data_IF_261011324251
#
_entry.id   IF_261011324251
#
_cell.length_a   1.000
_cell.length_b   1.000
_cell.length_c   1.000
_cell.angle_alpha   90.00
_cell.angle_beta   90.00
_cell.angle_gamma   90.00
#
_symmetry.space_group_name_H-M   'P 1'
#
loop_
_entity.id
_entity.type
_entity.pdbx_description
1 polymer ?
#
# COMPACT_ATOMS: atom_id res chain seq x y z
N UNK A 1 31.17 44.16 29.46
CA UNK A 1 32.20 43.25 30.52
C UNK A 1 32.26 41.94 29.63
N UNK A 2 33.53 42.09 29.33
CA UNK A 2 34.12 40.57 28.42
C UNK A 2 33.76 39.36 29.35
N UNK A 3 33.53 38.01 28.55
CA UNK A 3 34.54 36.62 28.94
C UNK A 3 33.19 35.61 28.24
N UNK A 4 33.93 34.91 27.63
CA UNK A 4 35.08 33.81 26.87
C UNK A 4 34.69 32.40 25.94
N UNK A 5 34.92 32.53 24.85
CA UNK A 5 34.55 31.01 24.08
C UNK A 5 35.06 30.44 24.55
N UNK A 6 35.18 28.93 24.47
CA UNK A 6 36.07 27.97 24.31
C UNK A 6 35.22 26.87 23.65
N UNK A 7 36.17 26.67 22.59
CA UNK A 7 36.24 25.97 21.83
C UNK A 7 37.34 24.50 22.11
N UNK A 8 36.52 23.44 22.19
CA UNK A 8 37.55 22.21 22.29
C UNK A 8 37.36 21.19 20.88
N UNK A 9 38.58 21.73 20.36
CA UNK A 9 38.91 20.44 18.72
C UNK A 9 39.33 19.11 19.92
N UNK A 10 38.84 17.82 19.38
CA UNK A 10 39.98 15.92 19.36
C UNK A 10 39.63 15.66 17.84
N UNK A 11 41.30 15.61 17.71
CA UNK A 11 41.88 15.09 16.90
C UNK A 11 41.71 13.67 16.94
N UNK A 12 41.62 13.00 15.42
CA UNK A 12 41.68 12.03 14.10
C UNK A 12 43.06 11.54 14.66
N UNK A 13 43.18 10.30 15.51
CA UNK A 13 44.18 9.28 14.97
C UNK A 13 44.05 8.38 14.48
N UNK A 14 44.84 8.12 12.94
CA UNK A 14 44.40 6.60 12.54
C UNK A 14 45.89 5.95 12.65
N UNK A 15 45.84 4.62 13.47
CA UNK A 15 46.88 3.45 13.23
C UNK A 15 46.66 2.35 12.75
N UNK A 16 47.17 2.35 11.77
CA UNK A 16 47.62 1.08 10.59
C UNK A 16 48.71 0.18 11.37
N UNK A 17 48.69 -1.14 11.48
CA UNK A 17 49.68 -2.47 12.19
C UNK A 17 49.50 -3.53 11.74
N UNK A 18 50.23 -4.47 11.16
CA UNK A 18 50.20 -5.54 10.97
C UNK A 18 50.47 -6.33 11.48
N UNK A 19 50.49 -7.70 11.79
CA UNK A 19 51.18 -9.14 11.59
C UNK A 19 51.16 -10.25 13.02
N UNK A 20 51.09 -10.99 12.17
CA UNK A 20 51.12 -12.10 12.46
C UNK A 20 50.82 -12.56 14.74
N UNK A 21 50.29 -13.97 14.52
CA UNK A 21 50.79 -15.16 15.46
C UNK A 21 49.68 -16.18 16.01
N UNK A 22 50.07 -16.99 16.08
CA UNK A 22 49.20 -18.37 16.70
C UNK A 22 48.80 -18.64 18.08
N UNK A 23 47.76 -19.16 18.00
CA UNK A 23 47.76 -20.24 18.79
C UNK A 23 46.54 -20.63 19.94
N UNK A 24 45.98 -21.48 19.75
CA UNK A 24 45.07 -22.04 20.82
C UNK A 24 43.37 -22.09 22.21
N UNK A 25 42.98 -22.63 21.00
CA UNK A 25 41.71 -23.24 22.02
C UNK A 25 40.93 -22.90 22.91
N UNK A 26 39.61 -22.61 22.70
CA UNK A 26 38.50 -23.79 23.38
C UNK A 26 37.41 -22.97 23.20
N UNK A 27 36.41 -24.09 22.47
CA UNK A 27 35.05 -24.16 22.67
C UNK A 27 34.06 -22.63 22.89
N UNK A 28 32.52 -22.40 22.41
CA UNK A 28 31.85 -23.66 22.40
C UNK A 28 30.77 -22.93 21.34
N UNK A 29 30.08 -23.24 20.28
CA UNK A 29 28.84 -23.76 19.86
C UNK A 29 27.84 -23.03 18.72
N UNK A 30 28.03 -23.65 17.96
CA UNK A 30 26.70 -24.28 16.67
C UNK A 30 26.44 -23.16 15.83
N UNK A 31 27.42 -23.38 14.45
CA UNK A 31 26.42 -23.06 13.15
C UNK A 31 26.13 -24.75 12.53
N UNK A 32 25.00 -24.53 12.57
CA UNK A 32 24.31 -25.82 11.54
C UNK A 32 24.28 -25.71 10.03
N UNK A 33 25.78 -25.93 9.39
CA UNK A 33 25.92 -25.70 8.49
C UNK A 33 25.32 -27.18 7.47
N UNK A 34 24.26 -27.47 6.76
CA UNK A 34 24.11 -28.58 6.56
C UNK A 34 24.86 -29.16 5.05
N UNK A 35 25.46 -30.29 5.05
CA UNK A 35 26.41 -30.69 4.21
C UNK A 35 26.03 -31.73 3.27
N UNK A 36 25.52 -31.59 1.94
CA UNK A 36 25.51 -32.62 1.16
C UNK A 36 26.42 -33.76 1.04
N UNK A 37 25.98 -34.82 0.62
CA UNK A 37 26.74 -35.93 0.86
C UNK A 37 25.88 -36.65 -0.27
N UNK A 38 26.76 -37.15 -1.44
CA UNK A 38 26.24 -37.66 -2.36
C UNK A 38 26.13 -39.01 -2.25
N UNK A 39 25.80 -40.03 -2.23
CA UNK A 39 25.78 -41.45 -2.76
C UNK A 39 24.91 -41.89 -4.18
N UNK A 40 25.98 -42.29 -5.30
CA UNK A 40 25.32 -43.04 -6.21
C UNK A 40 24.82 -43.86 -6.12
N UNK A 41 23.30 -44.22 -5.91
CA UNK A 41 22.96 -45.36 -6.00
C UNK A 41 22.21 -45.81 -7.37
N UNK A 42 23.18 -46.36 -8.61
CA UNK A 42 22.10 -47.08 -9.75
C UNK A 42 20.40 -47.78 -9.50
N UNK A 43 19.62 -47.31 -9.44
CA UNK A 43 18.76 -48.35 -9.49
C UNK A 43 17.65 -48.10 -10.72
N UNK A 44 17.39 -48.59 -12.02
CA UNK A 44 16.91 -48.32 -13.22
C UNK A 44 15.07 -49.02 -12.60
N UNK A 45 14.18 -48.16 -12.83
CA UNK A 45 12.76 -48.25 -12.52
C UNK A 45 12.54 -47.66 -13.96
N UNK A 46 11.36 -48.28 -14.67
CA UNK A 46 10.14 -48.14 -15.84
C UNK A 46 9.94 -46.94 -15.79
N UNK A 47 9.75 -46.48 -16.91
CA UNK A 47 9.50 -45.31 -17.64
C UNK A 47 7.67 -45.46 -17.89
N UNK A 48 7.17 -44.53 -16.52
CA UNK A 48 5.78 -44.34 -16.46
C UNK A 48 5.98 -42.58 -16.77
N UNK A 49 5.48 -42.36 -17.99
CA UNK A 49 5.21 -41.09 -18.64
C UNK A 49 5.52 -39.89 -17.87
N UNK A 50 6.94 -39.49 -17.85
CA UNK A 50 6.97 -38.07 -17.55
C UNK A 50 7.18 -36.83 -18.19
N UNK A 51 6.18 -36.29 -17.76
CA UNK A 51 5.86 -35.03 -18.35
C UNK A 51 7.54 -34.39 -18.23
N UNK A 52 8.24 -33.22 -18.83
CA UNK A 52 9.07 -32.50 -18.52
C UNK A 52 9.31 -32.02 -17.85
N UNK A 53 10.11 -32.08 -16.37
CA UNK A 53 9.87 -31.27 -15.27
C UNK A 53 10.27 -29.97 -15.75
N UNK A 54 9.04 -29.52 -15.36
CA UNK A 54 9.26 -27.74 -15.30
C UNK A 54 9.81 -27.11 -13.85
N UNK A 55 10.86 -26.64 -13.92
CA UNK A 55 11.38 -25.50 -12.65
C UNK A 55 10.91 -23.89 -13.13
N UNK A 56 10.41 -23.46 -12.35
CA UNK A 56 9.73 -21.81 -12.17
C UNK A 56 10.38 -21.18 -10.95
N UNK A 57 10.84 -20.07 -10.92
CA UNK A 57 11.44 -19.44 -10.34
C UNK A 57 10.43 -18.23 -9.51
N UNK A 58 9.93 -17.86 -8.33
CA UNK A 58 9.27 -16.99 -8.03
C UNK A 58 9.61 -15.82 -7.16
N UNK A 59 9.75 -14.68 -7.22
CA UNK A 59 10.37 -13.84 -6.49
C UNK A 59 9.58 -12.82 -5.54
N UNK A 60 9.29 -12.66 -4.36
CA UNK A 60 8.84 -11.57 -3.88
C UNK A 60 9.16 -10.69 -2.62
N UNK A 61 8.58 -9.87 -2.16
CA UNK A 61 9.07 -8.91 -0.82
C UNK A 61 7.39 -9.43 -0.13
N UNK A 62 8.24 -8.97 1.32
CA UNK A 62 7.09 -8.98 2.46
C UNK A 62 7.54 -9.72 3.91
N UNK A 63 6.64 -9.52 4.69
CA UNK A 63 7.01 -9.39 6.16
C UNK A 63 6.90 -10.96 6.32
N UNK A 64 6.93 -11.73 7.60
CA UNK A 64 6.80 -12.91 8.38
C UNK A 64 5.61 -13.97 7.17
N UNK A 65 4.50 -13.20 8.21
CA UNK A 65 3.01 -13.61 7.82
C UNK A 65 2.65 -13.88 6.13
N UNK A 66 2.95 -12.81 5.36
CA UNK A 66 3.30 -13.09 3.62
C UNK A 66 3.97 -14.55 3.66
N UNK A 67 5.11 -14.76 3.72
CA UNK A 67 6.05 -15.03 3.21
C UNK A 67 5.95 -16.80 3.52
N UNK A 68 5.14 -17.09 4.59
CA UNK A 68 3.93 -18.37 5.45
C UNK A 68 3.20 -18.76 4.10
N UNK A 69 2.56 -17.55 4.29
CA UNK A 69 1.12 -18.12 3.07
C UNK A 69 1.26 -17.93 1.79
N UNK A 70 2.64 -17.21 1.62
CA UNK A 70 2.81 -18.02 -0.14
C UNK A 70 3.89 -19.01 -0.27
N UNK A 71 4.48 -19.48 0.29
CA UNK A 71 4.86 -20.51 0.78
C UNK A 71 4.20 -22.30 0.90
N UNK A 72 2.85 -21.68 1.56
CA UNK A 72 2.01 -22.51 1.80
C UNK A 72 0.82 -22.75 -0.07
N UNK A 73 0.48 -21.55 -0.22
CA UNK A 73 0.69 -21.50 -1.45
C UNK A 73 1.28 -22.44 -2.76
N UNK A 74 2.70 -21.98 -2.54
CA UNK A 74 3.38 -23.05 -3.54
C UNK A 74 3.77 -24.32 -3.05
N UNK A 75 3.64 -24.65 -1.71
CA UNK A 75 3.32 -26.58 -1.75
C UNK A 75 2.25 -27.15 -2.11
N UNK A 76 1.22 -26.22 -2.40
CA UNK A 76 -0.64 -26.73 -2.55
C UNK A 76 -0.11 -27.00 -3.91
N UNK A 77 0.16 -25.79 -4.66
CA UNK A 77 0.69 -25.68 -6.02
C UNK A 77 1.30 -26.99 -6.92
N UNK A 78 2.37 -27.32 -6.14
CA UNK A 78 3.06 -28.17 -6.68
C UNK A 78 3.09 -29.58 -6.30
N UNK A 79 1.62 -29.81 -5.08
CA UNK A 79 0.88 -30.92 -4.94
C UNK A 79 0.13 -31.24 -5.70
N UNK A 80 -0.87 -30.21 -6.30
CA UNK A 80 -1.66 -30.77 -7.75
C UNK A 80 -0.73 -30.65 -8.89
N UNK A 81 0.08 -30.18 -8.83
CA UNK A 81 1.17 -30.04 -10.22
C UNK A 81 2.84 -30.82 -10.31
N UNK A 82 2.29 -32.18 -9.73
CA UNK A 82 3.82 -32.60 -9.53
C UNK A 82 5.00 -32.93 -10.57
N UNK A 83 4.72 -32.29 -11.75
CA UNK A 83 6.01 -32.10 -12.72
C UNK A 83 6.99 -30.50 -12.55
N UNK A 84 6.32 -29.58 -11.84
CA UNK A 84 6.77 -27.77 -11.98
C UNK A 84 6.72 -28.46 -10.23
N UNK A 85 7.98 -27.47 -10.32
CA UNK A 85 8.80 -27.25 -8.88
C UNK A 85 8.85 -25.77 -8.82
N UNK A 86 8.35 -24.75 -7.87
CA UNK A 86 8.54 -23.77 -7.78
C UNK A 86 9.97 -23.42 -6.53
N UNK A 87 10.95 -22.80 -7.26
CA UNK A 87 12.25 -21.52 -6.43
C UNK A 87 11.34 -21.16 -5.71
N UNK A 88 11.30 -20.64 -4.53
CA UNK A 88 11.34 -19.42 -3.91
C UNK A 88 12.31 -18.74 -3.44
N UNK A 89 12.26 -16.90 -4.49
CA UNK A 89 13.17 -16.22 -3.81
C UNK A 89 12.05 -15.09 -2.95
N UNK A 90 12.53 -14.62 -1.97
CA UNK A 90 11.96 -13.39 -1.06
C UNK A 90 12.58 -13.31 -0.30
N UNK A 91 12.61 -11.66 0.45
CA UNK A 91 12.97 -10.76 1.37
C UNK A 91 12.16 -9.52 1.88
N UNK A 92 12.87 -8.61 2.89
CA UNK A 92 11.81 -7.85 3.20
C UNK A 92 11.78 -6.65 1.60
N UNK A 93 11.25 -5.71 2.06
CA UNK A 93 11.34 -4.74 0.86
C UNK A 93 12.21 -3.83 0.16
N UNK A 94 13.15 -3.44 1.73
CA UNK A 94 14.41 -2.81 1.40
C UNK A 94 15.35 -3.31 -0.08
N UNK A 95 15.88 -2.54 -0.81
CA UNK A 95 16.33 -3.26 -1.98
C UNK A 95 15.73 -4.16 -3.05
N UNK A 96 14.72 -4.73 -2.52
CA UNK A 96 13.84 -5.70 -3.58
C UNK A 96 13.99 -5.36 -4.70
N UNK A 97 13.18 -4.14 -5.15
CA UNK A 97 12.82 -3.61 -6.15
C UNK A 97 13.95 -3.35 -7.06
N UNK A 98 14.89 -3.05 -6.44
CA UNK A 98 16.64 -2.61 -7.04
C UNK A 98 16.99 -3.53 -7.60
N UNK A 99 17.30 -5.07 -7.16
CA UNK A 99 17.66 -6.09 -7.41
C UNK A 99 16.66 -6.74 -8.76
N UNK A 100 15.64 -6.89 -8.63
CA UNK A 100 14.74 -7.02 -9.79
C UNK A 100 14.38 -6.12 -10.57
N UNK A 101 14.75 -4.70 -10.80
CA UNK A 101 14.82 -4.00 -11.94
C UNK A 101 16.33 -4.52 -12.48
N UNK A 102 17.27 -4.47 -11.96
CA UNK A 102 18.44 -5.05 -12.51
C UNK A 102 18.52 -6.29 -12.79
N UNK A 103 17.97 -7.09 -12.83
CA UNK A 103 17.95 -9.03 -13.28
C UNK A 103 16.74 -8.58 -14.11
N UNK A 104 15.60 -7.93 -14.52
CA UNK A 104 14.80 -7.82 -15.33
C UNK A 104 15.78 -7.35 -16.80
N UNK A 105 16.52 -6.19 -16.37
CA UNK A 105 17.03 -5.58 -17.37
C UNK A 105 18.52 -6.73 -18.12
N UNK A 106 18.84 -7.26 -17.15
CA UNK A 106 20.21 -8.90 -17.04
C UNK A 106 19.17 -9.89 -17.75
N UNK A 107 18.09 -9.94 -17.91
CA UNK A 107 17.83 -11.13 -18.33
C UNK A 107 17.77 -12.07 -17.54
N UNK A 108 18.21 -12.15 -16.18
CA UNK A 108 17.80 -13.26 -15.21
C UNK A 108 17.23 -13.00 -13.74
N UNK A 109 15.93 -12.27 -14.45
CA UNK A 109 15.05 -11.86 -13.07
C UNK A 109 13.82 -13.69 -12.89
N UNK A 110 13.44 -14.06 -11.87
CA UNK A 110 12.50 -15.06 -11.84
C UNK A 110 11.68 -15.14 -12.61
N UNK A 111 10.53 -16.59 -13.11
CA UNK A 111 9.73 -16.14 -14.15
C UNK A 111 8.66 -15.80 -13.71
N UNK A 112 8.24 -15.54 -12.26
CA UNK A 112 7.08 -14.42 -11.95
C UNK A 112 8.40 -13.81 -10.92
N UNK A 113 7.48 -12.55 -11.30
CA UNK A 113 8.31 -11.27 -10.35
C UNK A 113 7.11 -10.36 -9.86
N UNK A 114 7.52 -10.22 -8.28
CA UNK A 114 6.47 -9.17 -7.37
C UNK A 114 7.06 -7.43 -7.62
N UNK A 115 6.13 -6.66 -8.14
CA UNK A 115 6.21 -5.13 -9.17
C UNK A 115 5.77 -4.65 -8.13
N UNK A 116 6.34 -3.22 -7.35
CA UNK A 116 5.53 -2.14 -7.03
C UNK A 116 4.86 -1.23 -8.13
N UNK A 117 3.91 -1.12 -7.83
CA UNK A 117 3.18 -0.49 -8.93
C UNK A 117 3.76 0.74 -9.17
N UNK A 118 4.58 1.68 -8.69
CA UNK A 118 5.00 3.03 -8.70
C UNK A 118 6.57 2.84 -10.07
N UNK A 119 6.72 1.67 -10.13
CA UNK A 119 7.75 1.31 -10.95
C UNK A 119 7.44 0.66 -12.65
N UNK A 120 6.21 0.57 -12.61
CA UNK A 120 5.56 -0.30 -13.51
C UNK A 120 5.58 0.52 -14.84
N UNK A 121 5.47 2.03 -15.01
CA UNK A 121 5.55 2.71 -15.92
C UNK A 121 7.32 2.61 -16.64
N UNK A 122 8.12 2.81 -15.93
CA UNK A 122 9.67 2.60 -16.16
C UNK A 122 10.06 1.26 -16.76
N UNK A 123 9.00 0.49 -16.55
CA UNK A 123 9.75 -1.19 -16.63
C UNK A 123 8.56 -1.29 -18.19
N UNK A 124 7.54 -0.87 -18.33
CA UNK A 124 6.90 -1.10 -19.24
C UNK A 124 7.61 -0.52 -20.75
N UNK A 125 7.79 1.05 -20.31
CA UNK A 125 8.56 2.05 -21.81
C UNK A 125 10.18 1.31 -22.03
N UNK A 126 10.63 0.15 -21.15
CA UNK A 126 11.49 -1.11 -21.79
C UNK A 126 11.35 -1.97 -22.29
N UNK A 127 10.18 -2.38 -22.20
CA UNK A 127 9.74 -3.65 -22.64
C UNK A 127 10.05 -4.95 -21.95
N UNK A 128 9.97 -4.49 -20.44
CA UNK A 128 10.63 -5.93 -19.73
C UNK A 128 9.78 -6.82 -19.54
N UNK A 129 8.24 -6.75 -19.09
CA UNK A 129 7.16 -7.67 -18.72
C UNK A 129 6.63 -7.73 -20.08
N UNK A 130 6.12 -9.22 -20.31
CA UNK A 130 5.40 -10.01 -20.66
C UNK A 130 3.80 -9.18 -20.97
N UNK A 131 3.09 -9.36 -22.36
CA UNK A 131 1.62 -9.20 -22.40
C UNK A 131 0.74 -10.32 -22.13
N UNK A 132 -0.31 -10.07 -20.99
CA UNK A 132 -0.50 -11.61 -20.27
C UNK A 132 -1.84 -11.37 -21.17
N UNK A 133 -2.15 -11.01 -22.06
CA UNK A 133 -3.23 -10.91 -22.83
C UNK A 133 -3.13 -11.90 -23.84
N UNK A 134 -2.02 -12.36 -24.32
CA UNK A 134 -1.18 -13.28 -24.91
C UNK A 134 -1.07 -14.89 -24.36
N UNK A 135 -1.85 -14.35 -22.89
CA UNK A 135 -1.37 -16.21 -22.33
C UNK A 135 -2.99 -16.48 -22.22
N UNK A 136 -3.18 -17.66 -22.72
CA UNK A 136 -4.55 -17.82 -22.77
C UNK A 136 -5.01 -19.03 -21.32
N UNK A 137 -4.07 -18.87 -20.53
CA UNK A 137 -3.98 -19.32 -19.35
C UNK A 137 -4.26 -18.25 -18.36
N UNK A 138 -4.31 -17.19 -18.49
CA UNK A 138 -4.75 -16.27 -17.47
C UNK A 138 -6.27 -15.76 -17.57
N UNK A 139 -7.24 -15.69 -16.57
CA UNK A 139 -8.40 -15.62 -16.67
C UNK A 139 -8.27 -14.15 -16.49
N UNK A 140 -7.87 -13.23 -17.72
CA UNK A 140 -8.61 -11.66 -17.27
C UNK A 140 -10.27 -10.94 -16.59
N UNK A 141 -10.94 -11.98 -17.29
CA UNK A 141 -12.12 -11.68 -16.93
C UNK A 141 -12.57 -11.68 -15.15
N UNK A 142 -11.90 -12.49 -14.82
CA UNK A 142 -12.12 -12.50 -13.07
C UNK A 142 -11.38 -11.59 -12.31
N UNK A 143 -10.93 -10.23 -13.10
CA UNK A 143 -10.73 -8.65 -12.35
C UNK A 143 -11.43 -7.82 -13.12
N UNK A 144 -11.74 -7.20 -12.46
CA UNK A 144 -12.54 -5.72 -12.50
C UNK A 144 -11.67 -4.20 -13.76
N UNK A 145 -12.02 -3.55 -14.51
CA UNK A 145 -11.32 -2.81 -15.26
C UNK A 145 -10.53 -1.95 -14.26
N UNK A 146 -10.85 -1.40 -13.35
CA UNK A 146 -10.58 -0.88 -12.00
C UNK A 146 -8.62 -1.60 -11.35
N UNK A 147 -8.87 -2.76 -11.71
CA UNK A 147 -8.08 -3.50 -11.45
C UNK A 147 -6.72 -4.43 -12.79
N UNK A 148 -7.31 -3.83 -13.75
CA UNK A 148 -6.64 -4.51 -15.05
C UNK A 148 -6.23 -2.45 -15.46
N UNK A 149 -6.47 -1.73 -15.03
CA UNK A 149 -6.29 -0.14 -15.80
C UNK A 149 -4.87 0.26 -15.61
N UNK A 150 -4.78 -0.11 -13.94
CA UNK A 150 -3.36 0.32 -13.61
C UNK A 150 -2.15 -0.36 -13.88
N UNK A 151 -2.01 -1.38 -14.65
CA UNK A 151 -1.42 -2.66 -15.22
C UNK A 151 -1.18 -2.72 -17.15
N UNK A 152 -2.70 -1.65 -17.12
CA UNK A 152 -2.61 -1.55 -18.76
C UNK A 152 -1.66 -0.17 -19.61
N UNK A 153 -0.30 -0.49 -19.89
CA UNK A 153 0.19 -0.06 -21.19
C UNK A 153 0.41 -0.07 -22.32
N UNK A 154 0.02 1.25 -22.94
CA UNK A 154 -0.43 1.28 -24.57
C UNK A 154 -1.62 0.07 -24.23
N UNK A 155 -1.59 -0.74 -25.50
CA UNK A 155 -2.77 -2.28 -25.71
C UNK A 155 -2.30 -3.50 -24.98
N UNK A 156 -1.12 -3.33 -24.19
CA UNK A 156 -0.97 -4.55 -23.11
C UNK A 156 -1.06 -4.53 -21.80
N UNK A 157 -1.47 -5.70 -21.05
CA UNK A 157 -1.88 -5.89 -19.75
C UNK A 157 -0.27 -6.39 -18.94
N UNK A 158 0.62 -5.87 -18.31
CA UNK A 158 1.60 -6.24 -18.39
C UNK A 158 2.03 -7.02 -16.49
N UNK A 159 1.02 -7.28 -16.25
CA UNK A 159 0.69 -7.79 -14.40
C UNK A 159 -0.79 -7.82 -14.15
N UNK A 160 -0.93 -8.24 -13.24
CA UNK A 160 -2.13 -8.73 -12.42
C UNK A 160 -2.09 -8.00 -11.17
N UNK A 161 -2.63 -7.56 -10.78
CA UNK A 161 -3.00 -6.87 -9.04
C UNK A 161 -3.31 -7.92 -8.14
N UNK A 162 -2.39 -8.15 -6.67
CA UNK A 162 -2.38 -9.18 -6.17
C UNK A 162 -3.49 -9.07 -5.18
N UNK A 163 -4.14 -7.79 -5.15
CA UNK A 163 -4.68 -7.08 -4.26
C UNK A 163 -5.13 -4.94 -4.51
N UNK A 164 -6.33 -5.29 -3.83
CA UNK A 164 -6.42 -3.90 -3.81
C UNK A 164 -7.22 -3.06 -2.62
N UNK A 165 -6.89 -2.21 -2.71
CA UNK A 165 -7.40 -1.07 -1.37
C UNK A 165 -7.97 -0.06 -1.72
N UNK A 166 -9.48 0.03 -1.51
CA UNK A 166 -9.73 1.67 -1.44
C UNK A 166 -9.97 2.36 -0.33
N UNK A 167 -10.01 4.12 -0.62
CA UNK A 167 -10.50 4.71 0.50
C UNK A 167 -11.93 4.35 1.01
N UNK A 168 -11.41 4.69 2.77
CA UNK A 168 -12.74 4.05 3.23
C UNK A 168 -13.31 5.25 4.29
N UNK A 169 -14.23 4.68 5.21
CA UNK A 169 -14.60 5.08 6.56
C UNK A 169 -14.17 3.82 7.37
N UNK A 170 -13.40 3.75 8.37
CA UNK A 170 -13.48 2.64 9.09
C UNK A 170 -13.61 3.68 11.22
N UNK A 171 -14.30 2.66 11.31
CA UNK A 171 -15.31 2.91 12.73
C UNK A 171 -14.87 1.65 13.63
N UNK A 172 -14.72 2.62 15.22
CA UNK A 172 -14.96 1.69 16.30
C UNK A 172 -16.39 1.91 16.13
N UNK A 173 -17.00 0.30 16.42
CA UNK A 173 -18.08 -0.02 16.90
C UNK A 173 -18.65 0.46 18.34
N UNK A 174 -17.97 0.49 19.06
CA UNK A 174 -18.71 0.89 20.31
C UNK A 174 -18.63 2.42 20.56
N UNK A 175 -17.65 3.51 20.42
CA UNK A 175 -17.85 4.82 19.94
C UNK A 175 -18.99 5.17 18.84
N UNK A 176 -19.37 4.14 17.95
CA UNK A 176 -20.71 4.63 17.25
C UNK A 176 -21.83 4.20 18.05
N UNK A 177 -21.91 3.30 18.40
CA UNK A 177 -23.26 2.57 19.36
C UNK A 177 -23.31 3.87 20.41
N UNK A 178 -22.31 4.07 21.48
CA UNK A 178 -22.10 5.12 22.64
C UNK A 178 -22.67 6.44 21.88
N UNK A 179 -22.69 6.99 20.56
CA UNK A 179 -22.91 8.27 20.37
C UNK A 179 -24.19 8.26 19.52
N UNK A 180 -24.87 7.05 18.90
CA UNK A 180 -25.81 6.51 18.09
C UNK A 180 -25.78 6.43 16.73
N UNK A 181 -24.58 6.67 15.98
CA UNK A 181 -23.82 7.10 14.84
C UNK A 181 -24.54 6.19 13.95
N UNK A 182 -25.47 6.18 13.37
CA UNK A 182 -25.80 5.47 12.23
C UNK A 182 -25.12 4.93 11.02
N UNK A 183 -23.96 3.90 10.60
CA UNK A 183 -23.15 3.63 9.86
C UNK A 183 -23.22 3.09 8.90
N UNK A 184 -24.55 2.84 8.42
CA UNK A 184 -25.49 2.48 7.65
C UNK A 184 -25.62 3.14 6.19
N UNK A 185 -25.78 4.60 6.73
CA UNK A 185 -26.14 5.65 5.78
C UNK A 185 -25.14 5.97 4.96
N UNK A 186 -25.09 6.37 3.95
CA UNK A 186 -24.05 7.48 3.29
C UNK A 186 -23.96 8.54 3.96
N UNK A 187 -22.51 9.04 4.16
CA UNK A 187 -22.47 10.53 5.16
C UNK A 187 -21.89 11.17 4.22
N UNK A 188 -22.64 12.64 4.64
CA UNK A 188 -21.59 14.08 3.80
C UNK A 188 -20.96 14.36 4.84
N UNK A 189 -20.45 15.01 4.03
CA UNK A 189 -18.96 15.97 4.74
C UNK A 189 -19.70 17.03 5.74
N UNK A 190 -20.84 17.19 5.30
CA UNK A 190 -21.55 18.29 6.41
C UNK A 190 -22.06 17.38 7.65
N UNK A 191 -22.99 16.67 7.18
CA UNK A 191 -23.01 15.32 8.59
C UNK A 191 -21.90 14.80 9.13
N UNK A 192 -20.59 15.01 8.71
CA UNK A 192 -19.36 14.16 9.69
C UNK A 192 -19.36 15.61 10.48
N UNK A 193 -19.42 16.94 9.91
CA UNK A 193 -18.91 17.90 10.62
C UNK A 193 -19.90 17.83 11.63
N UNK A 194 -21.07 17.90 11.42
CA UNK A 194 -22.06 18.31 12.41
C UNK A 194 -22.03 17.06 13.90
N UNK A 195 -21.84 15.76 13.28
CA UNK A 195 -21.48 14.76 14.31
C UNK A 195 -20.64 14.99 15.05
N UNK A 196 -19.12 15.23 14.64
CA UNK A 196 -17.85 15.54 15.06
C UNK A 196 -18.21 16.51 16.14
N UNK A 197 -18.83 17.82 16.12
CA UNK A 197 -19.08 18.97 17.01
C UNK A 197 -20.11 18.27 18.03
N UNK A 198 -21.07 17.79 17.93
CA UNK A 198 -22.07 17.44 18.62
C UNK A 198 -21.15 16.36 19.78
N UNK A 199 -20.56 15.37 19.03
CA UNK A 199 -19.76 14.44 20.07
C UNK A 199 -18.69 15.57 21.36
N UNK A 200 -18.00 16.42 20.52
CA UNK A 200 -17.03 16.86 21.27
C UNK A 200 -17.31 18.07 22.25
N UNK A 201 -18.79 18.80 21.74
CA UNK A 201 -18.97 19.87 23.35
C UNK A 201 -20.19 18.86 24.10
N UNK A 202 -21.02 17.57 23.72
CA UNK A 202 -21.07 16.77 24.85
C UNK A 202 -20.09 15.99 25.78
N UNK A 203 -18.80 15.86 25.40
CA UNK A 203 -17.75 15.22 25.92
C UNK A 203 -16.91 16.05 25.24
N UNK A 204 -15.86 16.57 26.14
CA UNK A 204 -14.57 17.14 25.42
C UNK A 204 -13.38 16.28 25.15
N UNK A 205 -13.23 15.10 26.34
CA UNK A 205 -12.60 14.29 25.89
C UNK A 205 -12.53 13.28 24.51
N UNK A 206 -13.77 13.59 24.32
CA UNK A 206 -14.14 12.51 22.72
C UNK A 206 -14.14 13.34 21.11
N UNK A 207 -13.43 12.85 20.31
CA UNK A 207 -12.83 13.32 19.05
C UNK A 207 -13.74 12.12 18.14
N UNK A 208 -14.40 12.75 17.06
CA UNK A 208 -14.81 12.09 15.96
C UNK A 208 -13.70 11.17 15.32
N UNK A 209 -12.83 11.80 14.82
CA UNK A 209 -11.23 11.77 13.77
C UNK A 209 -10.54 11.39 14.32
N UNK A 210 -9.92 10.48 13.86
CA UNK A 210 -8.56 9.96 14.41
C UNK A 210 -7.40 9.70 12.86
N UNK A 211 -7.10 11.14 12.65
CA UNK A 211 -6.09 11.07 11.38
C UNK A 211 -4.66 11.90 11.97
N UNK A 212 -3.51 11.31 11.39
CA UNK A 212 -2.27 12.41 11.19
C UNK A 212 -2.32 13.11 9.39
N UNK A 213 -0.88 13.50 9.81
CA UNK A 213 -0.73 14.59 8.70
C UNK A 213 -0.76 14.01 7.40
N UNK A 214 -0.61 13.18 7.24
CA UNK A 214 -0.85 12.13 5.48
C UNK A 214 -2.08 11.78 5.61
N UNK A 215 -2.91 11.24 7.05
CA UNK A 215 -4.74 11.31 6.40
C UNK A 215 -4.79 12.48 6.58
N UNK A 216 -4.99 13.51 6.98
CA UNK A 216 -5.32 15.11 6.51
C UNK A 216 -5.18 15.17 4.88
N UNK A 217 -3.24 15.05 4.81
CA UNK A 217 -3.11 14.74 2.96
C UNK A 217 -4.43 14.90 2.10
N UNK A 218 -4.55 12.88 2.52
CA UNK A 218 -5.32 12.35 1.43
C UNK A 218 -6.69 12.73 2.01
N UNK A 219 -7.34 13.07 2.55
CA UNK A 219 -8.58 13.47 2.95
C UNK A 219 -8.83 14.64 2.26
N UNK A 220 -8.16 15.62 2.33
CA UNK A 220 -8.15 17.01 1.59
C UNK A 220 -8.42 16.64 0.02
N UNK A 221 -6.80 15.88 -0.49
CA UNK A 221 -6.98 15.38 -2.03
C UNK A 221 -8.59 14.71 -2.31
N UNK A 222 -9.12 13.86 -1.56
CA UNK A 222 -10.12 13.40 -1.93
C UNK A 222 -11.31 14.20 -2.10
N UNK A 223 -11.35 14.94 -0.59
CA UNK A 223 -12.36 15.98 -0.69
C UNK A 223 -12.37 16.93 -1.81
N UNK A 224 -11.20 17.40 -2.44
CA UNK A 224 -11.28 18.20 -3.74
C UNK A 224 -11.44 17.35 -5.06
N UNK A 225 -11.38 16.32 -5.05
CA UNK A 225 -11.47 15.37 -6.26
C UNK A 225 -12.99 15.24 -6.86
N UNK A 226 -13.74 14.95 -5.06
CA UNK A 226 -15.33 14.93 -5.47
C UNK A 226 -15.37 16.35 -5.77
N UNK A 227 -15.25 17.63 -5.58
CA UNK A 227 -15.20 18.63 -5.86
C UNK A 227 -15.18 19.48 -7.42
N UNK A 228 -13.63 18.70 -7.85
CA UNK A 228 -13.38 19.36 -9.05
C UNK A 228 -13.59 18.31 -10.21
N UNK A 229 -14.04 17.08 -9.67
CA UNK A 229 -13.62 15.74 -10.75
C UNK A 229 -12.12 15.56 -10.89
N UNK A 230 -11.41 16.70 -10.64
CA UNK A 230 -9.82 16.19 -11.36
C UNK A 230 -8.83 15.54 -9.79
N UNK A 231 -7.70 15.04 -10.17
CA UNK A 231 -6.38 14.85 -9.46
C UNK A 231 -5.86 16.05 -8.99
N UNK A 232 -5.00 15.92 -8.08
CA UNK A 232 -4.03 17.33 -8.39
C UNK A 232 -2.92 17.79 -8.66
N UNK A 233 -2.33 16.54 -9.78
CA UNK A 233 -1.35 16.87 -10.26
C UNK A 233 -1.68 15.35 -11.29
N UNK A 234 -1.69 15.93 -12.48
CA UNK A 234 -2.15 15.24 -13.79
C UNK A 234 -1.27 14.10 -14.59
N UNK A 235 -1.46 13.46 -15.25
CA UNK A 235 -0.15 12.62 -15.94
C UNK A 235 0.96 13.48 -17.09
N UNK A 236 0.25 14.50 -17.51
CA UNK A 236 1.45 15.84 -17.97
C UNK A 236 1.99 16.62 -16.73
N UNK A 237 1.91 16.20 -15.92
CA UNK A 237 2.62 17.28 -14.88
C UNK A 237 1.36 18.51 -14.36
N UNK A 238 0.37 18.48 -14.71
CA UNK A 238 -0.54 19.81 -14.50
C UNK A 238 -0.98 20.03 -12.59
N UNK A 239 -1.04 21.00 -12.57
CA UNK A 239 -1.84 20.82 -11.45
C UNK A 239 -3.45 22.31 -11.09
N UNK A 240 -4.22 21.42 -11.46
CA UNK A 240 -5.55 21.84 -11.84
C UNK A 240 -6.16 22.21 -10.20
N UNK A 241 -6.27 21.99 -9.69
CA UNK A 241 -6.25 22.93 -8.08
C UNK A 241 -6.25 24.20 -8.21
N UNK A 242 -7.05 25.33 -8.00
CA UNK A 242 -7.10 27.07 -7.78
C UNK A 242 -6.17 27.17 -6.37
N UNK A 243 -6.07 28.07 -6.05
CA UNK A 243 -5.90 28.90 -4.46
C UNK A 243 -7.23 28.62 -3.75
N UNK A 244 -8.06 28.69 -4.51
CA UNK A 244 -9.47 29.07 -3.80
C UNK A 244 -9.45 27.42 -2.94
N UNK A 245 -9.63 26.62 -4.12
CA UNK A 245 -9.72 25.04 -4.15
C UNK A 245 -9.22 24.73 -2.84
N UNK A 246 -7.90 25.13 -2.54
CA UNK A 246 -6.74 24.83 -1.96
C UNK A 246 -7.26 25.67 -0.16
N UNK A 247 -7.74 27.19 -0.33
CA UNK A 247 -8.16 27.29 0.90
C UNK A 247 -9.20 27.00 1.17
N UNK A 248 -10.70 26.61 0.58
CA UNK A 248 -11.57 25.85 0.99
C UNK A 248 -10.68 24.26 1.63
N UNK A 249 -10.03 23.41 1.36
CA UNK A 249 -9.75 22.45 1.92
C UNK A 249 -8.60 22.88 2.99
N UNK A 250 -7.88 23.72 2.88
CA UNK A 250 -7.44 23.78 4.41
C UNK A 250 -8.46 24.80 5.42
N UNK A 251 -9.66 25.72 4.68
CA UNK A 251 -10.13 26.19 6.06
C UNK A 251 -11.26 24.70 6.67
N UNK A 252 -11.56 23.55 5.69
CA UNK A 252 -12.12 22.49 6.07
C UNK A 252 -11.62 21.86 7.18
N UNK A 253 -9.70 22.01 7.05
CA UNK A 253 -9.31 21.00 8.13
C UNK A 253 -9.31 21.68 9.04
N UNK A 254 -8.54 23.10 9.20
CA UNK A 254 -8.61 24.22 10.46
C UNK A 254 -10.34 23.86 11.17
N UNK A 255 -10.76 23.79 10.26
CA UNK A 255 -12.11 23.68 11.18
C UNK A 255 -12.74 22.21 11.80
N UNK A 256 -12.15 21.23 11.27
CA UNK A 256 -11.97 20.17 12.05
C UNK A 256 -11.15 20.20 13.34
N UNK A 257 -10.05 20.65 13.60
CA UNK A 257 -9.50 21.15 15.15
C UNK A 257 -10.21 22.24 15.75
N UNK A 258 -10.50 23.58 15.37
CA UNK A 258 -11.61 24.30 16.13
C UNK A 258 -13.09 23.94 16.60
N UNK A 259 -13.53 22.77 15.88
CA UNK A 259 -14.85 22.44 16.45
C UNK A 259 -14.32 21.16 16.98
N UNK A 260 -13.32 20.81 17.46
CA UNK A 260 -12.76 19.38 18.23
C UNK A 260 -13.27 18.34 17.04
N UNK A 261 -13.49 18.11 16.33
CA UNK A 261 -13.82 16.77 15.16
C UNK A 261 -12.16 15.64 15.07
N UNK A 262 -11.17 16.38 15.37
CA UNK A 262 -9.75 16.26 15.29
C UNK A 262 -9.27 16.83 16.72
N UNK A 263 -8.08 15.86 17.38
CA UNK A 263 -7.29 16.25 18.72
C UNK A 263 -6.74 17.00 18.12
N UNK A 264 -6.88 18.06 19.59
CA UNK A 264 -5.30 19.45 18.71
C UNK A 264 -4.21 18.46 18.43
N UNK A 265 -3.52 19.10 17.98
CA UNK A 265 -2.22 18.54 16.95
C UNK A 265 -0.69 18.24 18.16
N UNK A 266 -0.98 19.07 19.01
CA UNK A 266 0.06 19.24 20.13
C UNK A 266 -0.08 17.46 20.90
N UNK A 267 -1.19 17.30 20.68
CA UNK A 267 -1.54 15.58 21.20
C UNK A 267 -1.31 15.12 20.17
N UNK A 268 -1.89 14.75 18.71
CA UNK A 268 -1.83 13.84 18.06
C UNK A 268 -0.89 13.41 17.62
N UNK A 269 0.22 14.82 17.16
CA UNK A 269 1.42 14.76 16.48
C UNK A 269 2.65 13.84 16.68
N UNK A 270 2.89 13.09 17.73
CA UNK A 270 3.10 11.89 18.23
C UNK A 270 2.93 10.94 18.18
N UNK A 271 1.60 10.93 17.42
CA UNK A 271 1.77 9.56 17.27
C UNK A 271 0.84 9.76 15.43
N UNK A 272 1.45 10.80 14.65
CA UNK A 272 1.50 10.85 13.11
C UNK A 272 1.87 9.79 12.39
N UNK A 273 2.45 9.01 12.07
CA UNK A 273 2.34 7.68 11.42
C UNK A 273 2.54 6.57 12.20
N UNK A 274 1.67 6.40 13.55
CA UNK A 274 0.77 4.82 14.14
C UNK A 274 0.03 5.77 14.89
N UNK A 275 -1.46 6.48 14.42
CA UNK A 275 -2.42 6.52 14.97
C UNK A 275 -3.20 5.33 15.95
N UNK A 276 -3.01 3.86 15.45
CA UNK A 276 -3.38 2.96 16.10
C UNK A 276 -2.58 3.00 17.62
N UNK A 277 -1.51 4.09 17.99
CA UNK A 277 -0.96 3.81 19.41
C UNK A 277 -1.57 4.76 20.21
N UNK A 278 -1.89 5.66 19.32
CA UNK A 278 -2.70 7.06 20.38
C UNK A 278 -3.58 6.30 21.53
N UNK A 279 -3.07 6.45 22.91
CA UNK A 279 -4.01 6.24 24.08
C UNK A 279 -5.55 6.75 23.74
N UNK A 280 -6.08 7.60 23.10
CA UNK A 280 -7.67 8.32 23.33
C UNK A 280 -8.28 6.79 21.95
N UNK A 281 -7.52 6.70 20.79
CA UNK A 281 -8.12 5.69 20.06
C UNK A 281 -8.15 4.39 20.69
N UNK A 282 -6.70 3.72 21.54
CA UNK A 282 -7.08 2.74 22.13
C UNK A 282 -8.15 2.38 23.84
N UNK A 283 -8.56 3.79 24.09
CA UNK A 283 -9.16 4.17 25.06
C UNK A 283 -10.54 3.99 24.68
N UNK A 284 -11.06 3.99 23.21
CA UNK A 284 -12.40 4.61 22.55
C UNK A 284 -13.02 5.60 22.81
N UNK A 285 -11.74 6.79 22.68
CA UNK A 285 -12.17 8.84 22.76
C UNK A 285 -12.15 8.71 21.52
N UNK A 286 -11.54 8.06 20.41
CA UNK A 286 -11.42 8.37 18.87
C UNK A 286 -12.47 7.31 17.99
N UNK A 287 -13.29 7.91 17.32
CA UNK A 287 -14.15 7.19 16.78
C UNK A 287 -14.08 6.42 15.33
N UNK A 288 -13.59 7.17 14.25
CA UNK A 288 -13.46 6.70 13.03
C UNK A 288 -12.27 7.41 12.49
N UNK A 289 -11.60 6.72 11.66
CA UNK A 289 -10.44 6.72 10.83
C UNK A 289 -11.05 7.15 9.15
N UNK A 290 -10.61 7.85 8.57
CA UNK A 290 -10.45 7.82 7.05
C UNK A 290 -9.15 7.74 6.43
N UNK A 291 -9.14 6.29 5.56
CA UNK A 291 -8.35 5.97 5.33
C UNK A 291 -8.18 4.75 4.37
N UNK A 292 -7.07 3.36 4.25
CA UNK A 292 -7.87 2.50 3.43
C UNK A 292 -8.16 1.43 3.62
N UNK A 293 -8.89 0.62 2.92
CA UNK A 293 -9.66 -0.91 3.80
C UNK A 293 -8.24 -1.64 4.43
N UNK A 294 -6.94 -1.59 3.98
CA UNK A 294 -5.86 -2.40 4.21
C UNK A 294 -5.39 -1.88 5.47
N UNK A 295 -6.10 -0.81 6.36
CA UNK A 295 -5.81 -0.14 7.46
C UNK A 295 -6.60 -0.67 8.51
N UNK A 296 -7.66 -1.35 8.06
CA UNK A 296 -8.71 -2.46 9.45
C UNK A 296 -7.78 -3.07 10.06
N UNK A 297 -7.20 -3.89 10.13
CA UNK A 297 -6.24 -4.71 10.79
C UNK A 297 -5.88 -3.94 11.85
N UNK A 298 -4.81 -2.98 11.51
CA UNK A 298 -3.81 -2.08 12.23
C UNK A 298 -4.34 -1.25 13.06
N UNK A 299 -5.34 -0.53 12.75
CA UNK A 299 -6.64 0.25 13.83
C UNK A 299 -7.05 -0.93 14.26
N UNK A 300 -7.39 -1.88 14.38
CA UNK A 300 -8.18 -2.70 15.38
C UNK A 300 -7.01 -3.26 16.79
N UNK A 301 -6.24 -2.64 16.51
CA UNK A 301 -4.98 -2.78 17.26
C UNK A 301 -4.45 -4.02 18.40
N UNK A 302 -4.79 -5.37 17.47
CA UNK A 302 -4.39 -6.70 17.83
C UNK A 302 -5.85 -7.28 18.26
N UNK A 303 -6.92 -6.88 17.21
CA UNK A 303 -7.72 -7.68 17.77
C UNK A 303 -8.70 -6.87 19.42
N UNK A 304 -8.15 -5.84 19.86
CA UNK A 304 -9.14 -5.08 21.37
C UNK A 304 -9.88 -3.97 21.05
N UNK A 305 -9.91 -3.54 19.71
CA UNK A 305 -11.23 -2.63 19.32
C UNK A 305 -12.09 -3.87 17.83
N UNK A 306 -13.28 -3.38 17.83
CA UNK A 306 -14.27 -3.88 17.27
C UNK A 306 -14.16 -2.56 16.22
N UNK A 307 -13.41 -2.95 15.24
CA UNK A 307 -13.50 -2.38 14.11
C UNK A 307 -14.09 -2.86 12.46
N UNK A 308 -15.49 -1.76 12.15
CA UNK A 308 -15.60 -2.05 10.82
C UNK A 308 -15.30 -0.89 9.39
N UNK A 309 -15.89 -1.42 8.35
CA UNK A 309 -15.54 -0.44 7.64
C UNK A 309 -17.34 0.12 7.16
N UNK A 310 -17.12 1.12 6.77
CA UNK A 310 -18.40 2.46 6.77
C UNK A 310 -17.73 2.80 5.35
N UNK A 311 -18.53 3.29 4.58
CA UNK A 311 -18.57 4.34 3.26
C UNK A 311 -18.13 5.68 3.30
N UNK A 312 -17.33 5.96 2.55
CA UNK A 312 -16.75 6.96 2.49
C UNK A 312 -17.27 8.29 2.02
N UNK A 313 -17.34 9.79 3.00
CA UNK A 313 -18.53 10.43 2.93
C UNK A 313 -18.18 11.08 1.34
N UNK A 314 -19.42 11.73 1.39
CA UNK A 314 -19.13 12.11 -0.21
C UNK A 314 -19.16 13.58 -0.14
N UNK A 315 -19.56 14.47 -1.18
CA UNK A 315 -19.91 15.80 -1.39
C UNK A 315 -21.16 15.61 -2.10
N UNK A 316 -22.47 16.31 -1.27
CA UNK A 316 -23.21 16.55 -2.58
C UNK A 316 -23.26 17.29 -3.50
N UNK A 317 -23.38 17.04 -4.64
CA UNK A 317 -23.33 17.50 -6.13
C UNK A 317 -21.45 16.91 -6.25
N UNK A 318 -21.27 16.58 -5.65
CA UNK A 318 -19.64 16.53 -6.23
C UNK A 318 -19.92 16.11 -7.65
N UNK A 319 -18.46 16.29 -8.26
CA UNK A 319 -18.17 15.93 -9.66
C UNK A 319 -17.65 14.34 -9.97
N UNK A 320 -17.09 14.43 -8.99
CA UNK A 320 -16.68 12.78 -8.88
C UNK A 320 -16.62 11.92 -7.47
N UNK A 321 -16.65 10.77 -7.37
CA UNK A 321 -16.72 10.03 -6.08
C UNK A 321 -15.82 10.45 -5.28
N UNK A 322 -14.30 10.44 -5.52
CA UNK A 322 -13.12 10.52 -5.02
C UNK A 322 -12.92 9.64 -4.21
N UNK A 323 -13.45 8.33 -4.83
CA UNK A 323 -13.09 7.08 -4.60
C UNK A 323 -11.87 6.72 -4.98
N UNK A 324 -10.59 6.38 -4.41
CA UNK A 324 -9.52 5.45 -5.55
C UNK A 324 -9.16 3.82 -4.80
N UNK A 325 -9.13 3.34 -6.20
CA UNK A 325 -8.11 2.21 -5.95
C UNK A 325 -6.69 2.09 -6.10
N UNK A 326 -6.32 2.14 -4.90
CA UNK A 326 -4.72 1.84 -4.74
C UNK A 326 -4.36 0.12 -4.94
N UNK A 327 -3.60 0.19 -5.72
CA UNK A 327 -3.12 -1.16 -6.54
C UNK A 327 -1.92 -2.04 -5.26
N UNK A 328 -2.12 -3.23 -4.39
CA UNK A 328 -1.06 -3.11 -3.75
C UNK A 328 -0.02 -3.49 -4.06
N UNK A 329 0.13 -4.79 -4.71
CA UNK A 329 1.28 -4.85 -5.25
C UNK A 329 0.95 -6.08 -6.70
N UNK A 330 1.55 -6.02 -7.71
CA UNK A 330 1.34 -6.43 -8.92
C UNK A 330 2.79 -7.98 -9.32
N UNK A 331 1.69 -8.68 -9.93
CA UNK A 331 2.75 -10.02 -9.86
C UNK A 331 2.98 -9.84 -11.87
N UNK A 332 4.19 -9.87 -12.27
CA UNK A 332 4.33 -10.17 -13.96
C UNK A 332 5.22 -10.97 -14.13
N UNK A 333 4.87 -11.23 -15.27
CA UNK A 333 6.09 -12.54 -16.00
C UNK A 333 6.82 -11.35 -17.13
N UNK A 334 8.35 -11.87 -16.64
CA UNK A 334 9.66 -11.11 -17.60
C UNK A 334 9.08 -11.43 -19.15
N UNK A 335 9.29 -10.16 -19.80
CA UNK A 335 9.52 -10.62 -21.27
C UNK A 335 10.36 -11.87 -21.64
N UNK A 336 11.49 -12.09 -21.11
CA UNK A 336 12.69 -12.95 -21.19
C UNK A 336 12.10 -14.67 -20.41
N UNK A 337 11.00 -14.43 -19.71
CA UNK A 337 10.44 -15.77 -19.46
C UNK A 337 10.54 -17.17 -20.71
N UNK A 338 11.46 -17.87 -20.36
CA UNK A 338 11.43 -19.02 -21.27
C UNK A 338 10.34 -19.93 -21.03
N UNK A 339 9.72 -20.14 -20.10
CA UNK A 339 8.28 -21.05 -19.81
C UNK A 339 7.46 -20.14 -19.41
N UNK A 340 6.83 -19.49 -20.03
CA UNK A 340 5.81 -18.09 -20.38
C UNK A 340 4.49 -19.23 -19.67
N UNK A 341 4.10 -20.35 -20.59
CA UNK A 341 3.00 -21.03 -20.09
C UNK A 341 2.89 -21.67 -18.71
N UNK A 342 3.69 -22.18 -18.43
CA UNK A 342 3.62 -22.61 -16.91
C UNK A 342 3.40 -21.71 -15.75
N UNK A 343 4.36 -20.56 -16.08
CA UNK A 343 4.12 -18.91 -15.36
C UNK A 343 3.05 -18.50 -15.69
N UNK A 344 2.29 -18.61 -16.49
CA UNK A 344 1.21 -18.16 -16.25
C UNK A 344 0.09 -19.12 -16.02
N UNK A 345 -0.17 -20.53 -16.11
CA UNK A 345 -0.81 -21.44 -14.86
C UNK A 345 -0.60 -21.24 -13.45
N UNK A 346 0.70 -20.69 -13.02
CA UNK A 346 1.00 -20.62 -11.76
C UNK A 346 0.50 -19.61 -11.25
N UNK A 347 0.86 -18.15 -11.73
CA UNK A 347 0.37 -17.10 -11.66
C UNK A 347 -1.21 -17.32 -11.50
N UNK A 348 -2.22 -18.04 -12.85
CA UNK A 348 -3.22 -17.79 -12.93
C UNK A 348 -4.09 -18.21 -11.05
N UNK A 349 -3.28 -19.54 -11.06
CA UNK A 349 -3.32 -20.23 -9.97
C UNK A 349 -3.69 -19.96 -8.53
N UNK A 350 -1.95 -18.90 -8.39
CA UNK A 350 -1.80 -17.89 -7.27
C UNK A 350 -3.39 -16.66 -6.90
N UNK A 351 -4.00 -16.28 -7.76
CA UNK A 351 -4.59 -15.03 -7.73
C UNK A 351 -6.38 -15.31 -7.83
N UNK A 352 -6.41 -16.59 -8.62
CA UNK A 352 -8.03 -16.91 -9.25
C UNK A 352 -8.53 -18.60 -8.44
N UNK A 353 -7.29 -18.99 -8.02
CA UNK A 353 -7.81 -20.53 -7.46
C UNK A 353 -8.27 -19.81 -6.09
N UNK A 354 -9.45 -20.41 -5.28
CA UNK A 354 -10.50 -20.69 -4.32
C UNK A 354 -9.34 -20.92 -3.09
N UNK A 355 -8.70 -22.34 -3.72
CA UNK A 355 -7.95 -23.01 -2.58
C UNK A 355 -6.23 -21.97 -2.37
N UNK A 356 -6.00 -21.38 -3.17
CA UNK A 356 -4.82 -20.31 -3.28
C UNK A 356 -5.17 -19.58 -2.45
N UNK A 357 -6.70 -18.90 -2.63
CA UNK A 357 -7.23 -17.71 -1.93
C UNK A 357 -7.26 -17.75 -0.47
N UNK A 358 -7.98 -19.00 -0.27
CA UNK A 358 -8.03 -19.20 1.48
C UNK A 358 -6.51 -19.45 2.39
N UNK A 359 -5.40 -19.89 1.30
CA UNK A 359 -3.96 -19.75 1.86
C UNK A 359 -3.55 -18.84 2.22
N UNK A 360 -3.25 -17.78 1.18
CA UNK A 360 -3.10 -16.30 0.53
C UNK A 360 -3.72 -15.52 1.52
N UNK A 361 -5.07 -15.57 1.92
CA UNK A 361 -5.86 -14.73 2.85
C UNK A 361 -6.10 -12.91 2.46
N UNK A 362 -5.57 -12.24 3.54
CA UNK A 362 -5.74 -10.59 2.95
C UNK A 362 -4.10 -10.67 2.92
N UNK A 363 -3.05 -11.06 2.67
CA UNK A 363 -2.02 -11.18 3.38
C UNK A 363 -1.42 -10.21 1.96
N UNK A 364 -1.90 -9.60 0.93
CA UNK A 364 -1.81 -8.61 0.35
C UNK A 364 -2.37 -7.41 -0.10
N UNK A 365 -3.58 -7.39 0.62
CA UNK A 365 -4.78 -6.55 0.24
C UNK A 365 -5.87 -7.27 -0.41
N UNK A 366 -7.40 -6.86 0.43
CA UNK A 366 -8.59 -7.34 -0.42
C UNK A 366 -7.94 -7.89 -2.02
N UNK A 367 -7.95 -9.21 -2.30
CA UNK A 367 -7.38 -10.07 -3.86
C UNK A 367 -8.23 -9.11 -4.66
N UNK A 368 -7.33 -8.61 -5.63
CA UNK A 368 -8.03 -7.80 -6.67
C UNK A 368 -9.35 -9.14 -7.70
N UNK A 369 -8.52 -10.22 -7.53
CA UNK A 369 -9.75 -10.80 -8.61
C UNK A 369 -10.80 -11.30 -7.49
N UNK A 370 -12.27 -10.96 -8.21
CA UNK A 370 -13.67 -11.22 -7.77
C UNK A 370 -13.85 -12.94 -7.50
N UNK A 371 -13.00 -13.79 -8.16
CA UNK A 371 -13.48 -15.55 -7.45
C UNK A 371 -12.61 -15.52 -6.42
N UNK A 372 -11.38 -15.16 -6.03
CA UNK A 372 -10.55 -14.63 -5.03
C UNK A 372 -11.10 -14.24 -3.97
N UNK A 373 -11.81 -13.10 -4.27
CA UNK A 373 -12.73 -12.24 -2.93
C UNK A 373 -13.95 -12.99 -2.43
N UNK A 374 -14.39 -14.25 -3.46
CA UNK A 374 -16.23 -14.54 -3.19
C UNK A 374 -15.67 -15.58 -2.25
N UNK A 375 -14.54 -16.03 -2.52
CA UNK A 375 -14.08 -17.38 -2.09
C UNK A 375 -13.29 -17.30 -0.37
N UNK A 376 -13.50 -15.87 -0.29
CA UNK A 376 -12.79 -16.16 0.60
C UNK A 376 -14.11 -15.25 1.89
N UNK A 377 -14.88 -14.68 1.71
CA UNK A 377 -16.25 -14.46 1.69
C UNK A 377 -17.09 -15.49 2.49
N UNK A 378 -17.42 -16.48 1.47
CA UNK A 378 -17.64 -17.75 1.66
C UNK A 378 -16.65 -18.84 2.57
N UNK A 379 -15.83 -18.31 2.82
CA UNK A 379 -14.82 -19.18 3.86
C UNK A 379 -15.01 -18.34 5.28
N UNK A 380 -15.25 -17.25 5.23
CA UNK A 380 -15.81 -16.43 6.71
C UNK A 380 -14.45 -15.20 6.97
N UNK A 381 -13.46 -15.68 5.90
CA UNK A 381 -11.89 -15.14 5.62
C UNK A 381 -11.28 -13.67 5.49
N UNK A 382 -12.65 -13.26 4.52
CA UNK A 382 -12.59 -12.20 4.51
C UNK A 382 -14.45 -11.43 4.77
N UNK A 383 -14.41 -10.34 5.49
CA UNK A 383 -15.76 -9.36 5.96
C UNK A 383 -16.46 -9.29 4.39
N UNK A 384 -18.08 -9.66 4.97
CA UNK A 384 -18.83 -9.19 3.43
C UNK A 384 -18.35 -7.76 3.51
N UNK A 385 -18.42 -6.78 4.40
CA UNK A 385 -17.74 -5.65 4.02
C UNK A 385 -16.86 -4.86 3.10
N UNK A 386 -15.90 -5.47 3.85
CA UNK A 386 -14.67 -5.58 2.91
C UNK A 386 -14.68 -5.64 1.91
N UNK A 387 -15.64 -6.61 0.67
CA UNK A 387 -16.00 -7.08 -0.30
C UNK A 387 -16.98 -6.34 -0.82
N UNK A 388 -17.87 -5.41 -0.23
CA UNK A 388 -19.52 -4.52 -0.50
C UNK A 388 -18.42 -2.97 -0.82
N UNK A 389 -17.46 -3.24 -0.21
CA UNK A 389 -16.97 -1.18 -0.32
C UNK A 389 -15.85 -1.07 -1.66
N UNK A 390 -15.90 -2.70 -1.67
CA UNK A 390 -14.48 -2.43 -3.19
C UNK A 390 -15.20 -2.44 -4.50
N UNK A 391 -17.29 -3.05 -4.42
CA UNK A 391 -17.26 -3.38 -5.36
C UNK A 391 -18.60 -2.14 -5.33
N UNK A 392 -18.85 -0.95 -4.24
CA UNK A 392 -19.00 0.05 -4.11
C UNK A 392 -18.12 0.89 -4.78
N UNK A 393 -17.19 1.02 -4.23
CA UNK A 393 -16.35 1.94 -5.17
C UNK A 393 -16.15 1.77 -6.76
N UNK A 394 -16.09 0.57 -7.20
CA UNK A 394 -16.37 -0.04 -8.50
C UNK A 394 -17.45 0.84 -9.30
N UNK A 395 -18.67 0.44 -8.86
CA UNK A 395 -19.92 1.01 -9.02
C UNK A 395 -20.32 2.44 -9.34
N UNK A 396 -19.13 3.26 -8.14
CA UNK A 396 -19.34 4.41 -8.57
C UNK A 396 -18.33 5.29 -9.24
N UNK A 397 -17.47 3.86 -9.87
CA UNK A 397 -16.03 5.15 -10.63
C UNK A 397 -14.95 5.78 -9.90
N UNK A 398 -14.29 4.44 -9.60
CA UNK A 398 -13.06 5.38 -8.91
C UNK A 398 -12.26 5.70 -9.53
N UNK A 399 -11.76 7.07 -9.10
CA UNK A 399 -10.63 7.55 -9.60
C UNK A 399 -9.08 6.87 -9.66
N UNK A 400 -8.34 7.00 -10.55
CA UNK A 400 -7.23 6.19 -10.87
C UNK A 400 -5.98 7.83 -10.33
N UNK A 401 -5.02 7.18 -9.69
CA UNK A 401 -3.68 7.93 -9.10
C UNK A 401 -2.84 8.32 -10.38
N UNK A 402 -2.61 8.63 -10.85
CA UNK A 402 -1.36 9.59 -11.51
C UNK A 402 -0.50 9.14 -11.68
N UNK A 403 0.17 8.61 -12.59
CA UNK A 403 2.00 7.86 -12.29
C UNK A 403 2.58 8.54 -11.93
N UNK A 404 3.04 9.25 -11.54
CA UNK A 404 3.64 10.85 -11.73
C UNK A 404 4.51 10.80 -10.25
N UNK A 405 5.94 11.27 -10.37
CA UNK A 405 6.39 11.30 -9.08
C UNK A 405 5.87 12.62 -8.13
N UNK A 406 5.31 12.07 -7.22
CA UNK A 406 5.14 13.30 -5.98
C UNK A 406 5.09 13.11 -5.10
N UNK A 407 6.31 12.92 -4.92
CA UNK A 407 7.04 12.22 -3.13
C UNK A 407 7.36 13.62 -2.60
N UNK A 408 8.46 14.37 -3.07
CA UNK A 408 8.82 15.81 -2.38
C UNK A 408 7.42 16.53 -2.21
N UNK A 409 6.09 16.82 -3.52
CA UNK A 409 5.74 17.63 -3.51
C UNK A 409 4.34 17.15 -2.32
N UNK A 410 4.26 15.48 -1.83
CA UNK A 410 3.59 15.18 -0.91
C UNK A 410 4.29 16.21 0.63
N UNK A 411 5.46 15.70 0.66
CA UNK A 411 6.30 15.82 2.10
C UNK A 411 5.85 17.57 2.11
N UNK A 412 6.44 18.43 1.22
CA UNK A 412 5.72 19.87 1.70
C UNK A 412 4.53 20.12 1.90
N UNK A 413 3.76 18.96 1.50
CA UNK A 413 1.77 19.45 1.56
C UNK A 413 2.07 18.96 3.26
N UNK A 414 2.35 17.90 3.57
CA UNK A 414 2.36 17.68 5.39
C UNK A 414 3.11 18.52 6.31
N UNK A 415 4.01 19.11 5.45
CA UNK A 415 4.88 20.39 6.25
C UNK A 415 3.60 21.48 6.54
N UNK A 416 3.21 21.63 5.17
CA UNK A 416 1.99 23.42 5.56
C UNK A 416 1.12 22.46 6.26
N UNK A 417 0.28 21.50 6.05
CA UNK A 417 -0.61 20.59 7.24
C UNK A 417 -0.65 20.82 8.82
N UNK A 418 0.63 20.56 8.47
CA UNK A 418 1.18 20.70 10.47
C UNK A 418 1.44 22.58 10.91
N UNK A 419 1.99 23.22 9.57
CA UNK A 419 1.86 24.55 10.15
C UNK A 419 0.29 25.22 10.25
N UNK A 420 -0.29 24.53 9.88
CA UNK A 420 -1.65 25.04 9.47
C UNK A 420 -2.80 24.53 11.23
N UNK A 421 -2.16 23.19 11.16
CA UNK A 421 -2.58 22.93 12.78
C UNK A 421 -2.14 23.22 13.49
N UNK A 422 -1.02 23.95 13.60
CA UNK A 422 -0.45 24.39 15.09
C UNK A 422 -0.69 26.13 15.33
N UNK A 423 -1.64 26.56 14.14
CA UNK A 423 -2.07 27.58 13.63
C UNK A 423 -0.57 28.60 13.37
N UNK A 424 0.07 28.12 12.83
CA UNK A 424 1.67 29.38 12.35
C UNK A 424 0.93 29.88 11.32
N UNK A 425 0.30 29.10 10.46
CA UNK A 425 -0.40 29.97 8.68
C UNK A 425 -1.60 30.03 8.66
N UNK A 426 -2.03 30.83 8.08
CA UNK A 426 -3.71 30.76 7.72
C UNK A 426 -3.99 29.54 6.54
N UNK A 427 -5.30 29.50 6.43
CA UNK A 427 -5.75 28.35 5.11
C UNK A 427 -5.18 29.41 4.11
N UNK A 428 -5.25 30.63 4.07
CA UNK A 428 -4.76 31.36 2.63
C UNK A 428 -3.32 31.07 2.66
N UNK A 429 -2.97 32.08 3.14
CA UNK A 429 -1.50 31.85 3.09
C UNK A 429 -0.72 29.93 3.10
N UNK A 430 -1.63 29.03 3.48
CA UNK A 430 -0.32 27.83 2.86
C UNK A 430 -1.16 27.64 2.02
N UNK A 431 -2.34 27.86 1.26
CA UNK A 431 -2.85 27.64 -0.05
C UNK A 431 -1.96 28.19 -1.12
N UNK A 432 -1.45 29.57 -0.90
CA UNK A 432 -0.08 30.37 -1.66
C UNK A 432 0.66 29.32 -1.63
N UNK A 433 0.82 29.62 -0.28
CA UNK A 433 2.51 28.48 -0.18
C UNK A 433 2.86 27.41 -0.53
N UNK A 434 1.89 26.19 -0.60
CA UNK A 434 1.63 24.80 -1.18
C UNK A 434 1.65 25.02 -3.23
N UNK A 435 0.58 26.04 -3.08
CA UNK A 435 0.82 26.03 -4.80
C UNK A 435 2.49 26.69 -5.51
N UNK A 436 2.91 27.75 -4.54
CA UNK A 436 4.30 28.02 -5.37
C UNK A 436 5.47 27.25 -5.16
N UNK A 437 5.48 26.59 -3.61
CA UNK A 437 6.20 25.01 -3.46
C UNK A 437 5.86 24.28 -4.61
N UNK A 438 4.77 23.82 -4.78
CA UNK A 438 4.79 22.68 -5.74
C UNK A 438 5.04 22.86 -7.09
N UNK A 439 4.79 23.98 -7.35
CA UNK A 439 4.97 24.72 -8.95
C UNK A 439 6.97 24.16 -9.05
N UNK A 440 7.94 24.63 -7.91
CA UNK A 440 8.63 24.60 -8.52
C UNK A 440 9.36 23.05 -8.52
N UNK A 441 8.50 21.96 -7.50
CA UNK A 441 8.89 20.96 -7.55
C UNK A 441 8.58 20.04 -8.92
N UNK A 442 7.27 20.62 -9.59
CA UNK A 442 7.18 19.93 -10.67
C UNK A 442 7.49 20.38 -11.49
N UNK A 443 8.21 21.34 -11.98
CA UNK A 443 8.96 22.38 -12.91
C UNK A 443 10.20 21.52 -12.86
N UNK A 444 10.96 21.27 -11.58
CA UNK A 444 12.27 20.20 -11.66
C UNK A 444 11.71 18.69 -12.31
N UNK A 445 10.64 18.34 -11.83
CA UNK A 445 10.13 16.93 -12.01
C UNK A 445 10.54 16.98 -13.79
N UNK A 446 9.86 17.85 -14.50
CA UNK A 446 9.51 17.89 -15.90
C UNK A 446 10.37 18.59 -16.50
N UNK A 447 11.65 19.03 -16.30
CA UNK A 447 13.07 19.08 -16.87
C UNK A 447 13.66 18.24 -16.79
N UNK A 448 13.56 16.92 -15.76
CA UNK A 448 14.18 15.86 -15.41
C UNK A 448 14.35 14.20 -16.32
N UNK A 449 12.93 14.72 -17.44
CA UNK A 449 12.37 13.86 -18.14
C UNK A 449 12.22 14.13 -19.40
N UNK A 450 12.77 15.70 -19.67
CA UNK A 450 13.25 15.78 -20.96
C UNK A 450 14.92 15.53 -21.45
#
# INVERSE_FOLDING_TARGET
>A
MKKKVIAMMTAVSIMAGMLTGCGSETESANDATVAQTKEEGSISTENTGDGDKVVLRFSWWGGEERHQATLAAIEKYESLNPNVTIEAEYSGFDGYMQKVITQLAGNTAADVVQINWVDMPALADQNLLADLREMPEIELDAFDESAISPVRFDDKVLGLLTGISTNTLLYNKEFTDKFGLDMTQQWTWDEFLEYGKKIHEENPDYYLLNAGSADIRNIMLWYLAQKTGEFWIDSDYNMPYTKEDWTEAFTLYKSWIDNGILQPLEISSVYDSKKYEDPAWTDGRLGICLGWTSDKNSMSVSNTLDIHIGTFPVMENGKASGLFMNPAQIYSIPESCENKEEAAKFLNWMLNDPEAAVLLKECRGVPASNTARTALVDAGLLSAESSEVIDHANSLGSMEYTNVSTGDAQATMMEIIQEVGFGLTSPADAAEKLMEQNAIIIDKIKDSHQ
#
